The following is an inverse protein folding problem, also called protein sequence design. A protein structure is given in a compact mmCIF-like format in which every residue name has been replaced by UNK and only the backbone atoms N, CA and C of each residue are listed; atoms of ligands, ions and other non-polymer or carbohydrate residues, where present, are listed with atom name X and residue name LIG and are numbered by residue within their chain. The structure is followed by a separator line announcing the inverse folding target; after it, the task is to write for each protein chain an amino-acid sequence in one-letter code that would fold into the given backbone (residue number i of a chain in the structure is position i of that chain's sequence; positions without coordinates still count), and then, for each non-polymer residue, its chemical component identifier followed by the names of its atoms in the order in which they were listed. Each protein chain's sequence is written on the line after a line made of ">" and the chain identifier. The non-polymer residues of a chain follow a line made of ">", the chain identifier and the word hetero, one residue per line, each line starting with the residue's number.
data_IF_814362492715
#
_entry.id   IF_814362492715
#
_cell.length_a   1.000
_cell.length_b   1.000
_cell.length_c   1.000
_cell.angle_alpha   90.00
_cell.angle_beta   90.00
_cell.angle_gamma   90.00
#
_symmetry.space_group_name_H-M   'P 1'
#
loop_
_entity.id
_entity.type
_entity.pdbx_description
1 polymer ?
#
# COMPACT_ATOMS: atom_id res chain seq x y z
N UNK A 1 23.39 13.42 13.06
CA UNK A 1 22.59 12.84 14.69
C UNK A 1 21.16 13.03 14.21
N UNK A 2 20.36 13.91 13.75
CA UNK A 2 18.97 13.54 13.31
C UNK A 2 18.26 12.21 12.74
N UNK A 3 19.20 11.85 12.41
CA UNK A 3 18.26 11.13 10.85
C UNK A 3 17.90 9.83 11.82
N UNK A 4 18.21 9.00 12.62
CA UNK A 4 18.21 7.83 13.44
C UNK A 4 17.00 7.68 13.93
N UNK A 5 16.25 8.62 14.39
CA UNK A 5 15.04 8.83 15.69
C UNK A 5 13.88 9.05 14.48
N UNK A 6 13.87 8.95 13.25
CA UNK A 6 12.56 9.93 12.36
C UNK A 6 12.29 8.15 11.84
N UNK A 7 12.95 7.32 11.74
CA UNK A 7 12.40 6.10 11.15
C UNK A 7 11.93 5.12 11.86
N UNK A 8 11.81 5.17 13.03
CA UNK A 8 11.51 4.32 14.46
C UNK A 8 9.78 4.64 14.76
N UNK A 9 9.60 5.67 14.24
CA UNK A 9 8.32 6.15 14.23
C UNK A 9 7.17 6.33 13.67
N UNK A 10 8.30 5.68 12.40
CA UNK A 10 7.33 5.50 10.61
C UNK A 10 7.12 3.96 11.07
N UNK A 11 7.39 3.10 11.84
CA UNK A 11 7.38 1.78 11.74
C UNK A 11 5.90 1.47 12.65
N UNK A 12 5.00 0.47 12.10
CA UNK A 12 3.86 0.41 12.70
C UNK A 12 3.90 -0.47 13.85
N UNK A 13 2.90 0.18 14.90
CA UNK A 13 2.91 -0.29 16.11
C UNK A 13 2.92 -2.37 16.28
N UNK A 14 3.05 -2.90 17.19
CA UNK A 14 3.51 -4.36 16.93
C UNK A 14 2.19 -4.92 17.69
N UNK A 15 1.23 -5.66 17.01
CA UNK A 15 -0.30 -5.86 17.36
C UNK A 15 0.47 -7.27 18.30
N UNK A 16 -0.04 -7.17 19.23
CA UNK A 16 -0.25 -8.21 20.63
C UNK A 16 -0.27 -10.08 20.05
N UNK A 17 0.29 -10.78 19.93
CA UNK A 17 0.55 -11.87 19.67
C UNK A 17 0.41 -12.20 18.22
N UNK A 18 0.86 -11.12 17.50
CA UNK A 18 0.80 -11.54 15.65
C UNK A 18 1.71 -12.03 15.39
N UNK A 19 2.19 -12.96 14.92
CA UNK A 19 2.82 -13.54 13.92
C UNK A 19 3.35 -13.47 12.62
N UNK A 20 4.11 -12.46 11.85
CA UNK A 20 3.99 -13.06 10.01
C UNK A 20 3.93 -14.18 9.79
N UNK A 21 3.42 -14.95 8.96
CA UNK A 21 3.75 -16.11 8.54
C UNK A 21 4.98 -16.12 7.74
N UNK A 22 5.29 -17.75 7.01
CA UNK A 22 6.31 -17.98 6.30
C UNK A 22 6.27 -17.16 5.12
N UNK A 23 7.21 -16.44 4.78
CA UNK A 23 6.86 -16.22 2.84
C UNK A 23 6.88 -17.13 1.91
N UNK A 24 6.32 -17.03 0.96
CA UNK A 24 6.05 -18.05 -0.17
C UNK A 24 6.15 -16.89 -0.98
N UNK A 25 6.33 -17.75 -2.35
CA UNK A 25 6.93 -16.86 -3.42
C UNK A 25 4.99 -17.81 -4.41
N UNK A 26 5.06 -16.66 -5.59
CA UNK A 26 3.73 -17.26 -6.27
C UNK A 26 3.90 -18.99 -6.63
N UNK A 27 4.66 -19.11 -7.45
CA UNK A 27 5.51 -20.34 -8.22
C UNK A 27 4.86 -21.52 -6.48
N UNK A 28 5.42 -21.02 -5.24
CA UNK A 28 5.04 -22.45 -4.69
C UNK A 28 3.61 -22.36 -4.20
N UNK A 29 2.99 -21.05 -4.44
CA UNK A 29 1.33 -20.97 -4.10
C UNK A 29 0.85 -21.95 -4.94
N UNK A 30 0.98 -22.14 -6.30
CA UNK A 30 0.78 -22.42 -7.49
C UNK A 30 1.04 -24.24 -6.90
N UNK A 31 2.13 -24.41 -6.97
CA UNK A 31 2.85 -25.68 -6.62
C UNK A 31 1.82 -26.58 -5.58
N UNK A 32 1.59 -25.67 -4.43
CA UNK A 32 0.97 -26.60 -3.21
C UNK A 32 -0.15 -26.75 -3.41
N UNK A 33 -0.79 -28.02 -3.14
CA UNK A 33 -1.95 -28.26 -3.56
C UNK A 33 -2.76 -28.80 -4.91
N UNK A 34 -1.44 -28.98 -5.79
CA UNK A 34 -1.58 -28.89 -7.24
C UNK A 34 -2.68 -30.03 -7.70
N UNK A 35 -3.18 -31.21 -7.17
CA UNK A 35 -4.03 -31.66 -7.63
C UNK A 35 -5.12 -31.76 -7.14
N UNK A 36 -5.89 -30.41 -5.82
CA UNK A 36 -7.27 -30.14 -5.37
C UNK A 36 -7.51 -28.99 -6.43
N UNK A 37 -8.84 -29.31 -6.87
CA UNK A 37 -9.36 -28.66 -7.43
C UNK A 37 -10.24 -27.82 -6.71
N UNK A 38 -10.74 -27.24 -5.70
CA UNK A 38 -11.77 -26.75 -4.72
C UNK A 38 -10.24 -25.87 -4.34
N UNK A 39 -8.61 -26.39 -3.83
CA UNK A 39 -7.55 -25.04 -3.59
C UNK A 39 -7.50 -24.73 -5.03
N UNK A 40 -7.25 -24.54 -6.31
CA UNK A 40 -7.10 -24.37 -7.13
C UNK A 40 -8.02 -23.00 -7.53
N UNK A 41 -9.71 -23.29 -7.40
CA UNK A 41 -10.63 -22.66 -7.62
C UNK A 41 -10.38 -21.44 -6.43
N UNK A 42 -10.18 -21.84 -5.21
CA UNK A 42 -10.10 -20.79 -4.09
C UNK A 42 -8.23 -19.57 -3.97
N UNK A 43 -7.54 -20.26 -5.08
CA UNK A 43 -6.25 -19.54 -5.24
C UNK A 43 -6.86 -18.45 -6.39
N UNK A 44 -7.49 -19.32 -7.52
CA UNK A 44 -7.87 -18.57 -7.97
C UNK A 44 -8.90 -17.14 -7.75
N UNK A 45 -9.76 -17.19 -7.13
CA UNK A 45 -11.28 -16.07 -6.51
C UNK A 45 -10.07 -15.11 -5.53
N UNK A 46 -8.64 -15.77 -5.26
CA UNK A 46 -7.78 -14.60 -4.66
C UNK A 46 -6.95 -13.75 -5.43
N UNK A 47 -6.64 -14.13 -6.77
CA UNK A 47 -5.79 -13.60 -8.39
C UNK A 47 -4.79 -14.51 -8.19
N UNK A 48 -4.63 -15.24 -7.17
CA UNK A 48 -2.91 -16.07 -7.26
C UNK A 48 -3.37 -16.84 -8.13
N UNK A 49 -4.48 -17.83 -8.90
CA UNK A 49 -4.48 -19.20 -9.98
C UNK A 49 -4.39 -18.35 -11.37
N UNK A 50 -3.29 -17.37 -11.54
CA UNK A 50 -2.49 -17.35 -12.85
C UNK A 50 -3.76 -16.72 -13.76
N UNK A 51 -5.09 -16.11 -13.66
CA UNK A 51 -6.29 -16.15 -14.33
C UNK A 51 -5.82 -14.85 -15.23
N UNK A 52 -4.74 -14.14 -14.94
CA UNK A 52 -4.77 -12.75 -15.67
C UNK A 52 -3.22 -12.71 -16.33
N UNK A 53 -2.89 -11.47 -17.32
CA UNK A 53 -1.56 -11.22 -17.27
C UNK A 53 -0.42 -10.40 -15.98
N UNK A 54 0.51 -11.05 -16.19
CA UNK A 54 1.23 -10.07 -14.86
C UNK A 54 1.79 -8.97 -15.73
N UNK A 55 0.91 -8.17 -15.04
CA UNK A 55 1.81 -6.37 -15.19
C UNK A 55 3.45 -5.87 -14.41
N UNK A 56 3.61 -6.86 -13.68
CA UNK A 56 5.07 -6.60 -13.21
C UNK A 56 6.04 -6.43 -14.14
N UNK A 57 7.00 -5.26 -13.75
CA UNK A 57 8.00 -4.70 -14.61
C UNK A 57 8.98 -5.35 -14.10
N UNK A 58 10.02 -6.42 -15.29
CA UNK A 58 10.87 -7.61 -15.11
C UNK A 58 12.47 -6.57 -14.11
N UNK A 59 12.14 -5.00 -14.33
CA UNK A 59 13.12 -4.03 -14.32
C UNK A 59 12.96 -3.50 -13.09
N UNK A 60 12.09 -3.32 -12.30
CA UNK A 60 11.22 -2.97 -11.39
C UNK A 60 11.63 -3.69 -9.96
N UNK A 61 12.46 -3.29 -9.32
CA UNK A 61 12.77 -3.90 -8.16
C UNK A 61 11.52 -3.81 -6.92
N UNK A 62 10.70 -2.90 -6.97
CA UNK A 62 9.88 -2.55 -6.24
C UNK A 62 8.64 -3.51 -6.13
N UNK A 63 8.10 -3.87 -5.14
CA UNK A 63 7.11 -4.52 -4.71
C UNK A 63 5.73 -3.89 -4.69
N UNK A 64 5.60 -2.85 -4.10
CA UNK A 64 4.65 -2.08 -3.85
C UNK A 64 5.24 -0.46 -4.51
N UNK A 65 3.85 -0.39 -5.66
CA UNK A 65 4.50 1.42 -6.23
C UNK A 65 3.24 1.83 -5.87
N UNK A 66 3.70 3.42 -4.86
CA UNK A 66 2.50 4.03 -4.84
C UNK A 66 2.03 4.97 -5.96
N UNK A 67 1.17 5.24 -6.41
CA UNK A 67 0.59 5.91 -8.04
C UNK A 67 0.49 7.42 -7.28
N UNK A 68 -0.72 6.96 -6.42
CA UNK A 68 -0.91 8.65 -5.98
C UNK A 68 -1.73 8.58 -4.68
N UNK A 69 -1.76 9.40 -4.08
CA UNK A 69 -2.99 9.93 -2.87
C UNK A 69 -3.67 10.93 -2.95
N UNK A 70 -5.06 10.73 -2.62
CA UNK A 70 -6.60 11.66 -3.29
C UNK A 70 -6.85 12.09 -1.58
N UNK A 71 -6.92 13.14 -1.37
CA UNK A 71 -7.39 13.23 -0.14
C UNK A 71 -8.84 14.26 -1.04
N UNK A 72 -9.86 13.16 0.25
CA UNK A 72 -11.63 14.39 -0.30
C UNK A 72 -12.02 14.52 1.07
N UNK A 73 -12.34 15.93 1.10
CA UNK A 73 -12.69 16.44 2.55
C UNK A 73 -14.37 17.11 1.88
N UNK A 74 -15.41 17.13 3.37
CA UNK A 74 -16.27 17.85 2.93
C UNK A 74 -16.29 19.16 2.10
N UNK A 75 -16.68 19.74 1.14
CA UNK A 75 -16.76 21.17 1.15
C UNK A 75 -15.96 21.54 0.17
N UNK A 76 -15.08 20.83 0.14
CA UNK A 76 -13.77 21.45 -1.11
C UNK A 76 -13.67 20.02 -2.27
N UNK A 77 -12.71 20.34 -2.91
CA UNK A 77 -12.60 19.46 -4.25
C UNK A 77 -11.45 18.37 -4.21
N UNK A 78 -11.57 17.10 -4.15
CA UNK A 78 -10.45 15.85 -3.68
C UNK A 78 -9.28 16.80 -4.50
N UNK A 79 -8.12 16.72 -3.55
CA UNK A 79 -6.73 17.10 -3.80
C UNK A 79 -6.31 15.94 -4.11
N UNK A 80 -5.79 15.32 -5.18
CA UNK A 80 -4.99 14.15 -5.95
C UNK A 80 -3.38 14.91 -5.88
N UNK A 81 -2.36 13.99 -4.94
CA UNK A 81 -1.23 14.03 -5.22
C UNK A 81 -1.01 12.77 -5.97
N UNK A 82 0.05 13.08 -7.29
CA UNK A 82 0.65 12.22 -8.31
C UNK A 82 1.64 11.75 -7.91
N UNK A 83 2.05 10.08 -7.43
CA UNK A 83 3.44 9.87 -6.90
C UNK A 83 3.97 8.89 -7.90
N UNK A 84 3.75 8.90 -8.82
CA UNK A 84 4.22 7.52 -9.78
C UNK A 84 5.11 8.23 -11.05
N UNK A 85 5.93 9.40 -10.97
CA UNK A 85 7.13 9.82 -11.11
C UNK A 85 7.84 10.11 -10.20
N UNK A 86 9.20 9.50 -10.81
CA UNK A 86 10.05 9.37 -10.06
C UNK A 86 10.47 10.94 -9.55
N UNK A 87 10.99 10.59 -8.07
CA UNK A 87 11.66 12.22 -7.37
C UNK A 87 10.25 13.00 -6.71
N UNK A 88 8.85 12.11 -6.85
CA UNK A 88 7.80 12.81 -6.93
C UNK A 88 8.21 13.15 -5.50
N UNK A 89 8.38 12.72 -4.27
CA UNK A 89 8.03 13.07 -3.15
C UNK A 89 8.89 14.16 -2.68
N UNK A 90 9.96 14.42 -3.30
CA UNK A 90 10.41 15.97 -3.47
C UNK A 90 9.42 17.31 -3.57
N UNK A 91 8.66 17.35 -4.51
CA UNK A 91 7.60 18.33 -4.65
C UNK A 91 6.77 18.54 -3.42
N UNK A 92 6.37 17.29 -2.70
CA UNK A 92 5.70 17.33 -1.77
C UNK A 92 5.32 18.53 -0.46
N UNK A 93 6.44 18.83 -0.46
CA UNK A 93 6.48 20.05 0.80
C UNK A 93 5.84 21.57 -0.21
N UNK A 94 5.77 21.57 -1.16
CA UNK A 94 5.51 22.41 -2.18
C UNK A 94 3.93 23.06 -2.56
N UNK A 95 3.43 21.49 -2.24
CA UNK A 95 2.06 21.34 -2.55
C UNK A 95 1.27 21.04 -1.28
N UNK A 96 1.06 21.31 -0.03
CA UNK A 96 0.29 21.36 0.66
C UNK A 96 -0.98 21.00 0.75
N UNK A 97 -1.98 20.13 1.22
CA UNK A 97 -3.34 19.72 1.04
C UNK A 97 -3.57 20.92 2.18
N UNK A 98 -4.67 21.91 2.19
CA UNK A 98 -5.67 22.89 2.89
C UNK A 98 -6.58 22.20 2.89
N UNK A 99 -6.86 21.78 4.52
CA UNK A 99 -7.89 21.10 4.98
C UNK A 99 -8.98 22.34 5.92
N UNK A 100 -10.19 22.23 5.76
CA UNK A 100 -11.10 23.25 6.43
C UNK A 100 -11.03 22.66 7.62
N UNK A 101 -10.44 23.46 8.96
CA UNK A 101 -11.06 23.18 10.43
C UNK A 101 -12.06 22.13 10.59
N UNK A 102 -12.62 21.25 11.69
CA UNK A 102 -13.38 20.42 11.27
C UNK A 102 -13.94 19.73 10.19
N UNK A 103 -13.14 19.68 9.35
CA UNK A 103 -13.78 18.79 7.92
C UNK A 103 -13.65 17.54 8.24
N UNK A 104 -14.44 16.53 8.27
CA UNK A 104 -14.49 15.38 8.10
C UNK A 104 -13.79 14.82 6.16
N UNK A 105 -12.73 14.12 6.29
CA UNK A 105 -11.43 13.53 4.93
C UNK A 105 -11.46 12.51 4.79
N UNK A 106 -11.77 12.07 3.95
CA UNK A 106 -10.96 10.57 3.57
C UNK A 106 -9.97 10.38 2.41
N UNK A 107 -8.73 9.41 2.66
CA UNK A 107 -7.28 9.49 1.82
C UNK A 107 -7.77 8.28 0.75
N UNK A 108 -7.83 8.80 -0.49
CA UNK A 108 -7.60 7.27 -1.01
C UNK A 108 -6.00 7.18 -1.49
N UNK A 109 -5.70 5.64 -1.22
CA UNK A 109 -4.33 5.24 -1.83
C UNK A 109 -4.76 4.20 -3.00
N UNK A 110 -3.60 5.08 -4.20
CA UNK A 110 -3.88 4.01 -5.16
C UNK A 110 -2.38 3.75 -5.52
N UNK A 111 -2.36 2.43 -6.06
CA UNK A 111 -1.09 2.06 -5.61
C UNK A 111 -1.00 0.46 -7.00
N UNK A 112 0.28 -0.15 -7.17
CA UNK A 112 0.63 -1.26 -8.04
C UNK A 112 1.24 -2.42 -7.06
N UNK A 113 1.13 -3.25 -6.81
CA UNK A 113 1.96 -4.47 -6.52
C UNK A 113 2.18 -5.22 -7.03
N UNK A 114 3.57 -6.02 -7.06
CA UNK A 114 4.84 -6.26 -8.29
C UNK A 114 5.14 -7.39 -8.04
N UNK A 115 5.44 -9.06 -8.67
CA UNK A 115 6.08 -9.53 -8.17
C UNK A 115 5.69 -10.72 -7.45
N UNK A 116 5.54 -10.05 -6.58
CA UNK A 116 4.69 -11.33 -5.38
C UNK A 116 3.53 -10.70 -3.96
N UNK A 117 3.20 -11.44 -3.99
CA UNK A 117 2.11 -11.33 -2.66
C UNK A 117 2.80 -9.89 -2.13
N UNK A 118 1.99 -8.86 -1.75
CA UNK A 118 2.14 -7.74 -0.81
C UNK A 118 1.16 -8.19 0.65
N UNK A 119 2.24 -9.08 1.78
CA UNK A 119 1.24 -9.19 2.76
C UNK A 119 1.56 -8.32 4.13
N UNK A 120 0.23 -7.78 4.30
CA UNK A 120 0.72 -6.85 5.78
C UNK A 120 0.46 -5.16 5.08
N UNK A 121 0.52 -4.69 3.99
CA UNK A 121 0.50 -3.31 3.62
C UNK A 121 -0.33 -2.29 5.29
N UNK A 122 0.55 -1.56 5.73
CA UNK A 122 0.08 -0.92 6.77
C UNK A 122 0.45 1.21 6.70
N UNK A 123 -0.40 1.54 6.27
CA UNK A 123 -0.39 3.20 6.71
C UNK A 123 0.02 3.47 7.31
N UNK A 124 1.04 4.44 7.32
CA UNK A 124 1.27 4.65 9.55
C UNK A 124 1.24 6.64 8.42
N UNK A 125 0.78 7.31 9.58
CA UNK A 125 0.68 9.16 9.14
C UNK A 125 1.39 9.66 10.62
N UNK A 126 2.39 10.48 10.68
CA UNK A 126 2.58 11.44 11.66
C UNK A 126 2.63 12.60 11.46
N UNK A 127 2.03 13.62 11.91
CA UNK A 127 1.35 14.65 12.41
C UNK A 127 2.59 15.00 13.39
N UNK A 128 3.50 16.22 13.01
CA UNK A 128 4.32 17.20 13.51
C UNK A 128 4.05 18.91 13.31
N UNK A 129 4.06 19.53 14.63
CA UNK A 129 3.99 20.78 14.70
C UNK A 129 4.86 21.43 15.14
N UNK A 130 5.82 22.21 14.22
CA UNK A 130 7.27 22.69 15.02
C UNK A 130 8.39 21.60 15.41
N UNK A 131 8.22 20.51 14.38
CA UNK A 131 9.17 19.41 14.42
C UNK A 131 8.40 18.53 16.06
N UNK A 132 7.74 18.51 16.56
CA UNK A 132 7.44 18.27 17.94
C UNK A 132 6.17 17.43 17.20
N UNK A 133 6.43 15.97 17.63
CA UNK A 133 5.05 15.02 16.97
C UNK A 133 3.84 15.50 18.14
N UNK A 134 2.40 15.63 17.32
CA UNK A 134 1.57 15.72 17.74
C UNK A 134 0.34 14.41 17.17
N UNK A 135 0.19 14.05 16.33
CA UNK A 135 -0.38 12.74 16.26
C UNK A 135 0.32 11.67 15.71
N UNK A 136 0.41 10.22 15.66
CA UNK A 136 0.34 8.94 14.93
C UNK A 136 -0.70 8.12 15.10
N UNK A 137 -1.03 8.39 13.59
CA UNK A 137 -2.46 7.22 13.01
C UNK A 137 -1.92 6.41 12.16
N UNK A 138 -2.30 5.23 12.63
CA UNK A 138 -1.81 3.90 11.37
C UNK A 138 -3.63 3.23 11.26
N UNK A 139 -3.35 2.43 10.54
CA UNK A 139 -3.73 1.58 9.95
C UNK A 139 -3.18 0.43 9.11
N UNK A 140 -4.05 -0.92 9.15
CA UNK A 140 -3.14 -2.07 8.34
C UNK A 140 -4.27 -2.18 7.29
N UNK A 141 -3.82 -1.74 5.70
CA UNK A 141 -4.56 -1.61 5.09
C UNK A 141 -5.06 -3.46 4.37
N UNK A 142 -3.89 -4.01 3.88
CA UNK A 142 -4.16 -5.84 4.19
C UNK A 142 -3.30 -6.10 3.38
N UNK A 143 -3.60 -7.41 2.77
CA UNK A 143 -2.48 -7.96 1.55
C UNK A 143 -3.47 -8.17 0.25
N UNK A 144 -2.33 -8.27 -0.43
CA UNK A 144 -2.66 -7.81 -2.35
C UNK A 144 -1.92 -9.02 -3.21
N UNK A 145 -2.43 -9.58 -4.21
CA UNK A 145 -1.71 -10.33 -4.90
C UNK A 145 -1.22 -9.18 -6.28
N UNK A 146 -0.15 -9.33 -6.75
CA UNK A 146 0.30 -9.00 -8.01
C UNK A 146 -0.86 -8.45 -8.61
N UNK A 147 -0.74 -7.03 -9.67
CA UNK A 147 -1.70 -6.54 -10.65
C UNK A 147 -1.26 -7.57 -11.79
N UNK A 148 -2.56 -8.13 -12.09
CA UNK A 148 -2.63 -8.39 -13.60
C UNK A 148 -3.57 -7.44 -14.90
N UNK A 149 -3.65 -7.92 -15.86
CA UNK A 149 -4.87 -6.80 -16.83
C UNK A 149 -6.44 -7.21 -16.24
N UNK A 150 -6.76 -7.91 -15.45
CA UNK A 150 -7.98 -7.96 -15.22
C UNK A 150 -8.01 -6.97 -13.67
N UNK A 151 -6.91 -7.01 -13.01
CA UNK A 151 -6.45 -5.87 -11.79
C UNK A 151 -5.72 -5.07 -12.04
N UNK A 152 -5.44 -3.97 -12.94
CA UNK A 152 -4.33 -3.59 -13.18
C UNK A 152 -3.36 -2.66 -12.04
N UNK A 153 -4.59 -1.88 -11.32
CA UNK A 153 -4.22 -1.04 -10.49
C UNK A 153 -4.91 -1.21 -8.83
N UNK A 154 -4.72 -1.35 -7.44
CA UNK A 154 -5.26 -1.23 -6.49
C UNK A 154 -5.67 0.03 -5.68
N UNK A 155 -6.65 0.28 -5.48
CA UNK A 155 -7.41 1.69 -4.66
C UNK A 155 -7.80 1.16 -3.43
N UNK A 156 -7.43 2.02 -2.35
CA UNK A 156 -7.80 1.61 -0.94
C UNK A 156 -8.43 2.78 -0.56
N UNK A 157 -9.23 3.79 0.20
CA UNK A 157 -9.91 4.32 0.93
C UNK A 157 -9.59 4.34 2.38
#
# INVERSE_FOLDING_TARGET
>A
MASASHDHDLLPDQTEGFKVGEKKTMDEYSKLDADDEAMQRYKQSLGLGGGGKDLSDPNDPRHCIILSLSMDSDGQAPVTIDLSAKDAEKTLKDKPFKIKEGAKFHMTAKFKVQHEILSGLHYVQIVKRKGIRVSKDQEMIGSYAPNTDKVPIHSKT
#
